data_IF_701907025160
#
_entry.id   IF_701907025160
#
_cell.length_a   1.000
_cell.length_b   1.000
_cell.length_c   1.000
_cell.angle_alpha   90.00
_cell.angle_beta   90.00
_cell.angle_gamma   90.00
#
_symmetry.space_group_name_H-M   'P 1'
#
loop_
_entity.id
_entity.type
_entity.pdbx_description
1 polymer ?
#
# COMPACT_ATOMS: atom_id res chain seq x y z
N UNK A 1 26.46 13.98 29.31
CA UNK A 1 25.74 15.22 28.37
C UNK A 1 25.31 13.45 27.21
N UNK A 2 26.87 13.03 26.69
CA UNK A 2 26.73 11.93 26.07
C UNK A 2 25.81 10.43 26.79
N UNK A 3 25.78 10.41 27.77
CA UNK A 3 25.21 9.13 28.14
C UNK A 3 23.73 9.54 28.50
N UNK A 4 23.52 10.67 28.76
CA UNK A 4 21.91 11.44 28.92
C UNK A 4 21.25 11.21 27.27
N UNK A 5 22.13 11.36 26.22
CA UNK A 5 21.26 11.13 24.82
C UNK A 5 21.11 9.86 24.51
N UNK A 6 21.95 8.77 25.10
CA UNK A 6 22.15 7.59 24.78
C UNK A 6 20.59 7.00 25.58
N UNK A 7 20.22 7.86 26.86
CA UNK A 7 19.76 6.97 27.12
C UNK A 7 18.16 7.37 26.81
N UNK A 8 18.15 8.96 26.77
CA UNK A 8 16.95 9.60 26.08
C UNK A 8 16.54 8.85 24.54
N UNK A 9 17.35 8.68 23.64
CA UNK A 9 17.41 7.62 23.08
C UNK A 9 16.34 6.44 22.68
N UNK A 10 16.86 5.61 23.68
CA UNK A 10 16.79 4.10 23.95
C UNK A 10 15.23 4.36 24.62
N UNK A 11 15.24 5.18 25.12
CA UNK A 11 13.41 5.49 26.18
C UNK A 11 12.60 6.33 25.47
N UNK A 12 12.61 7.19 23.97
CA UNK A 12 12.01 7.64 23.35
C UNK A 12 10.67 7.08 23.12
N UNK A 13 10.19 7.95 23.59
CA UNK A 13 8.13 6.98 22.82
C UNK A 13 8.21 7.65 21.62
N UNK A 14 7.71 6.76 20.80
CA UNK A 14 6.92 7.27 19.55
C UNK A 14 5.85 6.32 19.64
N UNK A 15 4.93 7.00 19.33
CA UNK A 15 3.34 6.52 19.84
C UNK A 15 2.82 5.38 18.48
N UNK A 16 2.33 4.32 18.32
CA UNK A 16 2.40 3.36 17.57
C UNK A 16 0.80 2.98 17.77
N UNK A 17 -0.05 2.45 16.75
CA UNK A 17 -1.45 1.76 17.04
C UNK A 17 -1.42 0.40 15.95
N UNK A 18 -0.81 -0.67 17.12
CA UNK A 18 -0.97 -1.80 16.09
C UNK A 18 -1.61 -2.13 15.62
N UNK A 19 -3.17 -1.89 16.10
CA UNK A 19 -4.30 -2.47 15.64
C UNK A 19 -4.86 -1.54 14.12
N UNK A 20 -4.49 -0.28 13.74
CA UNK A 20 -4.61 0.52 12.60
C UNK A 20 -3.61 0.33 12.12
N UNK A 21 -2.19 -0.23 12.37
CA UNK A 21 -1.08 0.02 11.89
C UNK A 21 -0.54 1.59 11.42
N UNK A 22 -0.74 2.74 11.97
CA UNK A 22 -0.41 3.94 11.95
C UNK A 22 0.31 4.10 12.81
N UNK A 23 1.12 5.32 12.99
CA UNK A 23 1.80 5.95 14.13
C UNK A 23 0.69 6.94 14.61
N UNK A 24 0.60 7.08 16.15
CA UNK A 24 -0.27 8.45 16.29
C UNK A 24 0.78 9.48 16.27
N UNK A 25 -0.60 10.83 15.83
CA UNK A 25 0.00 12.42 15.82
C UNK A 25 0.60 12.82 17.12
N UNK A 26 -0.11 12.53 18.46
CA UNK A 26 -0.29 12.76 19.61
C UNK A 26 -0.50 11.41 20.45
N UNK A 27 -0.75 11.16 21.61
CA UNK A 27 -0.62 10.44 22.81
C UNK A 27 -2.58 10.29 22.89
N UNK A 28 -3.31 11.92 22.30
CA UNK A 28 -4.88 12.45 22.66
C UNK A 28 -5.54 12.14 21.08
N UNK A 29 -4.64 11.93 19.67
CA UNK A 29 -5.32 12.37 19.08
C UNK A 29 -6.71 11.41 18.48
N UNK A 30 -6.44 10.03 18.33
CA UNK A 30 -7.71 8.88 18.66
C UNK A 30 -8.88 8.99 19.57
N UNK A 31 -8.53 9.80 20.74
CA UNK A 31 -9.75 10.45 21.98
C UNK A 31 -10.44 10.91 21.29
N UNK A 32 -10.11 12.13 20.55
CA UNK A 32 -10.63 13.39 20.29
C UNK A 32 -11.80 12.89 19.23
N UNK A 33 -13.07 13.63 19.28
CA UNK A 33 -14.13 14.02 18.54
C UNK A 33 -13.89 14.30 17.26
N UNK A 34 -14.52 13.58 15.94
CA UNK A 34 -14.07 13.67 14.79
C UNK A 34 -15.00 14.94 14.76
N UNK A 35 -14.52 16.30 13.91
CA UNK A 35 -14.87 17.18 12.91
C UNK A 35 -16.27 17.07 12.13
N UNK A 36 -16.94 17.74 12.16
CA UNK A 36 -18.27 17.41 10.94
C UNK A 36 -17.55 18.03 9.79
N UNK A 37 -16.81 17.73 9.14
CA UNK A 37 -16.24 18.36 7.79
C UNK A 37 -16.81 18.51 6.61
N UNK A 38 -18.00 17.35 6.45
CA UNK A 38 -18.54 17.49 5.61
C UNK A 38 -19.74 18.06 5.78
N UNK A 39 -20.09 18.73 6.89
CA UNK A 39 -21.43 19.81 7.22
C UNK A 39 -20.61 21.69 7.43
N UNK A 40 -19.34 21.40 7.50
CA UNK A 40 -18.27 22.86 7.89
C UNK A 40 -18.58 23.47 6.56
N UNK A 41 -19.54 24.92 6.34
CA UNK A 41 -19.19 25.67 5.36
C UNK A 41 -17.97 26.11 4.76
N UNK A 42 -17.62 25.75 3.48
CA UNK A 42 -16.71 26.73 3.07
C UNK A 42 -16.42 27.61 2.81
N UNK A 43 -16.72 28.58 3.58
CA UNK A 43 -16.33 30.44 3.88
C UNK A 43 -15.82 29.89 5.60
N UNK A 44 -16.31 28.71 6.51
CA UNK A 44 -15.92 28.86 7.58
C UNK A 44 -14.74 28.12 7.63
N UNK A 45 -13.44 28.11 6.03
CA UNK A 45 -12.14 27.82 6.26
C UNK A 45 -11.46 29.32 5.90
N UNK A 46 -10.34 29.08 6.70
CA UNK A 46 -9.38 28.67 7.66
C UNK A 46 -10.20 28.08 9.20
N UNK A 47 -10.45 27.62 9.49
CA UNK A 47 -11.58 26.99 11.16
C UNK A 47 -10.66 27.68 12.22
N UNK A 48 -9.23 28.17 12.29
CA UNK A 48 -8.68 29.06 13.17
C UNK A 48 -9.49 30.23 13.09
N UNK A 49 -10.10 31.14 12.31
CA UNK A 49 -10.42 32.31 11.46
C UNK A 49 -11.98 32.33 12.17
N UNK A 50 -12.81 31.28 12.47
CA UNK A 50 -14.10 31.31 12.34
C UNK A 50 -14.30 30.64 13.86
N UNK A 51 -13.44 29.66 14.50
CA UNK A 51 -14.30 29.09 15.66
C UNK A 51 -12.78 29.05 16.33
N UNK A 52 -13.28 29.23 17.80
CA UNK A 52 -12.50 29.44 18.93
C UNK A 52 -11.47 28.24 19.12
N UNK A 53 -9.94 28.78 19.10
CA UNK A 53 -9.40 27.56 19.46
C UNK A 53 -9.55 26.25 20.19
N UNK A 54 -10.19 26.48 21.20
CA UNK A 54 -10.50 25.42 22.52
C UNK A 54 -11.71 24.73 22.08
N UNK A 55 -12.62 24.45 20.67
CA UNK A 55 -13.48 24.42 19.84
C UNK A 55 -12.44 23.05 19.01
N UNK A 56 -11.67 24.06 18.58
CA UNK A 56 -10.87 23.14 17.49
C UNK A 56 -9.80 22.25 18.17
N UNK A 57 -9.18 22.40 19.45
CA UNK A 57 -7.98 21.21 19.89
C UNK A 57 -8.81 20.33 20.09
N UNK A 58 -10.03 19.61 20.60
CA UNK A 58 -10.99 19.01 20.99
C UNK A 58 -11.17 17.66 20.05
N UNK A 59 -10.94 18.09 18.88
CA UNK A 59 -11.18 17.49 17.64
C UNK A 59 -10.58 17.07 17.15
N UNK A 60 -10.84 16.07 16.15
CA UNK A 60 -9.31 15.60 15.06
C UNK A 60 -9.36 16.11 13.85
N UNK A 61 -8.93 17.04 14.04
CA UNK A 61 -8.16 18.36 12.79
C UNK A 61 -6.92 18.48 12.61
N UNK A 62 -6.28 18.93 11.29
CA UNK A 62 -5.06 19.09 11.14
C UNK A 62 -5.09 20.42 10.37
N UNK A 63 -4.26 21.17 10.81
CA UNK A 63 -4.17 22.64 9.59
C UNK A 63 -3.10 21.99 8.65
N UNK A 64 -2.38 21.23 8.72
CA UNK A 64 -1.35 20.98 7.66
C UNK A 64 -0.86 19.45 8.40
N UNK A 65 -0.16 18.69 7.20
CA UNK A 65 0.51 17.59 7.31
C UNK A 65 1.48 17.56 7.89
N UNK A 66 1.60 16.78 9.70
CA UNK A 66 2.07 16.80 10.67
C UNK A 66 3.44 14.95 10.68
N UNK A 67 2.83 14.06 10.79
CA UNK A 67 2.94 12.61 10.82
C UNK A 67 3.34 12.76 9.18
N UNK A 68 2.94 12.95 8.82
CA UNK A 68 2.88 12.46 7.00
C UNK A 68 4.04 13.54 6.67
N UNK A 69 4.28 14.64 7.00
CA UNK A 69 5.19 15.33 6.71
C UNK A 69 6.74 14.76 7.17
N UNK A 70 6.53 13.86 8.51
CA UNK A 70 7.58 13.17 8.99
C UNK A 70 7.97 11.94 8.09
N UNK A 71 7.06 11.16 7.59
CA UNK A 71 7.40 10.48 6.43
C UNK A 71 7.64 10.93 4.88
N UNK A 72 7.50 12.19 4.92
CA UNK A 72 8.24 12.59 3.25
C UNK A 72 9.76 12.66 4.25
N UNK A 73 10.11 13.24 4.83
CA UNK A 73 11.11 14.11 5.65
C UNK A 73 12.32 12.67 6.08
N UNK A 74 11.99 11.80 6.59
CA UNK A 74 12.41 10.70 6.92
C UNK A 74 11.77 9.23 6.36
N UNK A 75 11.61 9.74 4.95
CA UNK A 75 11.07 8.72 4.10
C UNK A 75 11.19 7.18 4.22
N UNK A 76 13.04 6.98 4.16
CA UNK A 76 13.35 5.52 4.14
C UNK A 76 12.93 4.77 5.57
N UNK A 77 12.63 5.84 6.66
CA UNK A 77 12.26 4.59 7.62
C UNK A 77 10.98 3.94 7.51
N UNK A 78 10.31 4.69 7.12
CA UNK A 78 8.87 3.80 6.57
C UNK A 78 8.88 3.15 5.43
N UNK A 79 8.28 1.38 5.41
CA UNK A 79 7.91 1.00 4.48
C UNK A 79 6.77 1.92 3.62
N UNK A 80 6.51 1.09 2.50
CA UNK A 80 5.47 2.14 1.47
C UNK A 80 3.99 1.52 1.85
N UNK A 81 3.68 0.29 2.24
CA UNK A 81 2.38 0.04 3.52
C UNK A 81 2.36 1.35 4.16
N UNK A 82 3.25 1.40 5.51
CA UNK A 82 3.12 2.50 6.40
C UNK A 82 2.59 3.73 5.88
N UNK A 83 3.52 4.46 5.00
CA UNK A 83 3.10 5.52 4.30
C UNK A 83 1.97 5.13 3.86
N UNK A 84 1.21 4.65 3.11
CA UNK A 84 0.06 4.51 2.59
C UNK A 84 -1.26 4.26 3.47
N UNK A 85 -0.86 3.94 4.24
CA UNK A 85 -2.43 3.86 5.97
C UNK A 85 -2.14 5.03 6.15
N UNK A 86 -0.76 5.60 6.62
CA UNK A 86 -0.78 6.89 7.43
C UNK A 86 -1.17 8.05 7.21
N UNK A 87 -0.97 8.34 5.62
CA UNK A 87 -1.58 9.20 4.54
C UNK A 87 -2.86 9.01 4.11
N UNK A 88 -3.75 7.90 3.59
CA UNK A 88 -4.69 7.34 3.84
C UNK A 88 -5.89 7.51 5.21
N UNK A 89 -5.29 7.57 6.35
CA UNK A 89 -5.71 7.94 7.81
C UNK A 89 -5.96 9.41 8.19
N UNK A 90 -4.80 9.99 8.14
CA UNK A 90 -4.89 11.55 8.01
C UNK A 90 -5.10 12.22 7.06
N UNK A 91 -5.28 12.54 6.07
CA UNK A 91 -5.78 13.04 4.92
C UNK A 91 -7.26 13.32 4.93
N UNK A 92 -8.00 12.70 5.44
CA UNK A 92 -9.35 13.28 5.86
C UNK A 92 -9.53 14.44 7.20
N UNK A 93 -8.42 14.91 7.69
CA UNK A 93 -8.83 15.02 8.94
C UNK A 93 -7.95 16.21 8.78
N UNK A 94 -6.80 16.30 7.73
CA UNK A 94 -6.13 17.72 7.23
C UNK A 94 -7.14 18.86 6.32
N UNK A 95 -7.16 20.09 6.88
CA UNK A 95 -7.72 20.90 6.30
C UNK A 95 -7.23 21.63 4.81
N UNK A 96 -5.22 21.69 5.49
CA UNK A 96 -4.97 22.67 4.27
C UNK A 96 -5.09 24.12 4.42
N UNK A 97 -5.37 24.55 5.73
CA UNK A 97 -5.50 25.89 6.22
C UNK A 97 -3.85 26.70 5.83
N UNK A 98 -2.98 25.99 6.03
CA UNK A 98 -1.70 26.09 6.00
C UNK A 98 -0.95 26.46 4.53
N UNK A 99 -0.84 27.31 3.91
CA UNK A 99 0.10 27.38 2.70
C UNK A 99 1.46 26.34 2.29
N UNK A 100 1.52 25.87 3.62
CA UNK A 100 2.76 24.33 3.46
C UNK A 100 1.65 23.08 3.24
N UNK A 101 0.49 22.94 3.54
CA UNK A 101 -0.22 22.00 3.28
C UNK A 101 -0.29 20.93 2.18
N UNK A 102 -0.51 22.05 1.07
CA UNK A 102 -1.28 20.91 -0.09
C UNK A 102 0.56 20.39 -0.65
N UNK A 103 1.27 21.23 -0.62
CA UNK A 103 2.53 20.80 -1.34
C UNK A 103 2.81 19.40 -1.32
N UNK A 104 2.76 19.55 0.24
CA UNK A 104 3.43 17.94 1.09
C UNK A 104 2.41 16.49 1.05
N UNK A 105 0.89 17.28 0.79
CA UNK A 105 0.01 16.59 0.41
C UNK A 105 0.38 16.18 -0.93
N UNK A 106 0.27 16.69 -1.62
CA UNK A 106 0.34 16.46 -3.06
C UNK A 106 2.01 15.25 -3.33
N UNK A 107 2.91 15.57 -2.79
CA UNK A 107 4.49 14.65 -2.45
C UNK A 107 3.57 12.91 -2.44
N UNK A 108 2.90 13.32 -0.83
CA UNK A 108 2.55 11.83 -0.33
C UNK A 108 1.42 11.53 -1.13
N UNK A 109 0.44 12.23 -1.71
CA UNK A 109 -0.45 11.71 -2.33
C UNK A 109 0.36 10.64 -3.57
N UNK A 110 0.95 11.31 -4.08
CA UNK A 110 1.90 10.11 -4.86
C UNK A 110 2.57 9.49 -4.85
N UNK A 111 3.25 9.00 -3.70
CA UNK A 111 3.81 8.20 -3.05
C UNK A 111 2.71 7.16 -2.55
N UNK A 112 1.93 7.33 -1.84
CA UNK A 112 0.82 6.81 -1.59
C UNK A 112 -0.07 6.45 -2.44
N UNK A 113 -0.28 6.86 -3.78
CA UNK A 113 -1.17 5.83 -5.08
C UNK A 113 -2.51 6.65 -5.18
N UNK A 114 -2.32 7.80 -4.87
CA UNK A 114 -3.63 8.71 -4.78
C UNK A 114 -3.51 9.87 -5.71
N UNK A 115 -3.08 9.20 -7.43
CA UNK A 115 -2.88 10.20 -7.79
C UNK A 115 -3.81 11.52 -8.09
N UNK A 116 -5.16 11.15 -8.56
CA UNK A 116 -6.00 12.36 -8.59
C UNK A 116 -5.92 13.57 -7.78
N UNK A 117 -5.64 12.68 -6.10
CA UNK A 117 -5.70 13.93 -5.12
C UNK A 117 -4.32 14.39 -4.99
N UNK A 118 -3.09 13.95 -5.36
CA UNK A 118 -2.05 14.66 -5.49
C UNK A 118 -2.07 15.66 -7.11
N UNK A 119 -2.39 15.63 -7.96
CA UNK A 119 -2.82 16.20 -9.19
C UNK A 119 -4.04 17.92 -8.28
N UNK A 120 -4.58 17.42 -7.54
CA UNK A 120 -5.93 18.59 -6.81
C UNK A 120 -5.04 19.40 -6.27
N UNK A 121 -4.35 18.44 -4.90
CA UNK A 121 -2.82 19.46 -3.76
C UNK A 121 -1.73 20.48 -4.76
N UNK A 122 -1.32 19.86 -6.08
CA UNK A 122 -0.38 20.58 -6.64
C UNK A 122 -1.19 21.80 -7.22
N UNK A 123 -2.33 21.30 -8.32
CA UNK A 123 -3.15 22.72 -8.53
C UNK A 123 -3.19 23.82 -7.61
N UNK A 124 -3.86 23.54 -6.03
CA UNK A 124 -3.38 24.45 -5.29
C UNK A 124 -2.16 25.34 -4.68
N UNK A 125 -1.45 24.28 -4.55
CA UNK A 125 -0.03 24.96 -4.23
C UNK A 125 0.43 25.54 -5.45
N UNK A 126 0.21 25.42 -6.44
CA UNK A 126 1.01 26.33 -7.65
C UNK A 126 0.33 27.42 -7.67
N UNK A 127 -0.97 27.72 -7.56
CA UNK A 127 -2.18 28.25 -7.94
C UNK A 127 -2.29 29.65 -6.65
N UNK A 128 -1.50 29.73 -5.44
CA UNK A 128 -2.15 29.52 -4.46
C UNK A 128 -2.53 31.49 -3.98
N UNK A 129 -0.90 32.04 -4.76
CA UNK A 129 -1.03 33.38 -4.39
C UNK A 129 -2.22 34.15 -5.98
N UNK A 130 -2.05 33.44 -7.19
CA UNK A 130 -2.54 34.15 -8.08
C UNK A 130 -3.98 33.38 -8.52
N UNK A 131 -4.79 32.69 -7.74
CA UNK A 131 -6.20 32.69 -7.33
C UNK A 131 -6.89 33.22 -6.31
N UNK A 132 -5.88 33.64 -5.21
CA UNK A 132 -6.03 33.57 -3.57
C UNK A 132 -6.87 32.49 -3.45
N UNK A 133 -6.45 31.88 -3.06
CA UNK A 133 -6.60 30.12 -2.85
C UNK A 133 -6.91 30.70 -1.42
N UNK A 134 -6.27 31.01 -0.32
CA UNK A 134 -6.79 31.38 1.06
C UNK A 134 -7.35 32.82 1.11
N UNK A 135 -7.47 33.58 0.26
CA UNK A 135 -8.43 34.98 0.23
C UNK A 135 -7.56 35.64 1.28
N UNK A 136 -6.25 35.48 1.09
CA UNK A 136 -5.23 36.49 1.89
C UNK A 136 -4.00 36.89 1.44
N UNK A 137 -3.82 36.57 -0.41
CA UNK A 137 -3.07 37.08 -0.97
C UNK A 137 -2.68 38.61 -0.91
N UNK A 138 -2.91 39.34 -0.27
CA UNK A 138 -3.10 40.98 0.19
C UNK A 138 -2.11 41.38 1.03
N UNK A 139 -1.90 39.93 1.97
CA UNK A 139 -1.61 40.21 3.03
C UNK A 139 0.09 40.37 2.54
N UNK A 140 0.27 39.63 1.32
CA UNK A 140 1.58 39.11 0.81
C UNK A 140 1.88 38.00 0.00
N UNK A 141 2.74 37.73 -0.15
CA UNK A 141 2.79 36.17 -0.94
C UNK A 141 3.27 35.13 -0.33
N UNK A 142 2.85 33.84 -0.53
CA UNK A 142 2.94 32.68 0.21
C UNK A 142 4.47 31.94 -0.26
N UNK A 143 5.60 32.35 -0.18
CA UNK A 143 7.07 32.21 -0.58
C UNK A 143 7.26 30.74 0.22
N UNK A 144 6.95 30.26 0.70
CA UNK A 144 6.61 28.62 1.43
C UNK A 144 6.37 27.54 0.39
N UNK A 145 4.86 28.14 -0.03
CA UNK A 145 3.68 27.68 -1.19
C UNK A 145 4.87 27.73 -2.85
N UNK A 146 5.54 28.97 -2.76
CA UNK A 146 6.29 28.91 -4.09
C UNK A 146 7.44 27.63 -4.31
N UNK A 147 8.18 27.81 -2.82
CA UNK A 147 9.09 26.45 -3.14
C UNK A 147 8.55 25.03 -3.15
N UNK A 148 7.08 25.02 -2.39
CA UNK A 148 6.56 23.57 -2.39
C UNK A 148 6.09 23.73 -3.95
N UNK A 149 5.99 24.75 -4.96
CA UNK A 149 5.53 23.73 -5.72
C UNK A 149 6.67 23.47 -6.82
N UNK A 150 7.51 23.81 -6.64
CA UNK A 150 8.87 22.93 -6.96
C UNK A 150 9.15 21.56 -6.46
N UNK A 151 8.64 21.32 -5.48
CA UNK A 151 8.90 20.33 -4.38
C UNK A 151 7.94 19.25 -5.05
N UNK A 152 6.71 19.89 -5.33
CA UNK A 152 5.82 19.19 -5.64
C UNK A 152 6.01 18.54 -7.06
N UNK A 153 6.51 18.82 -8.06
CA UNK A 153 6.95 18.65 -8.98
C UNK A 153 8.67 17.68 -8.97
N UNK A 154 9.32 18.15 -8.19
CA UNK A 154 10.71 16.82 -7.89
C UNK A 154 10.30 15.93 -7.40
N UNK A 155 10.03 15.98 -5.56
CA UNK A 155 9.67 14.87 -4.65
C UNK A 155 8.15 14.18 -5.16
N UNK A 156 7.82 14.98 -5.43
CA UNK A 156 6.08 14.03 -6.14
C UNK A 156 6.09 13.51 -7.32
N UNK A 157 5.94 14.32 -8.28
CA UNK A 157 5.62 13.85 -10.07
C UNK A 157 6.93 13.07 -10.22
N UNK A 158 8.13 13.54 -10.05
CA UNK A 158 9.59 13.02 -10.38
C UNK A 158 10.25 11.44 -9.59
N UNK A 159 9.12 11.47 -8.04
CA UNK A 159 9.27 11.13 -7.02
C UNK A 159 10.87 10.67 -6.51
N UNK A 160 11.34 12.14 -6.77
CA UNK A 160 12.97 11.97 -6.26
C UNK A 160 13.03 11.56 -4.65
N UNK A 161 14.02 10.88 -4.09
CA UNK A 161 14.46 10.25 -2.60
C UNK A 161 15.52 10.56 -2.38
N UNK A 162 16.32 11.27 -1.85
CA UNK A 162 17.31 11.55 -0.88
C UNK A 162 17.27 10.42 0.48
N UNK A 163 18.01 8.99 0.07
CA UNK A 163 18.13 8.71 1.63
C UNK A 163 19.95 7.68 2.08
N UNK A 164 20.14 8.45 2.71
CA UNK A 164 21.95 7.78 3.33
C UNK A 164 22.67 8.25 2.38
N UNK A 165 22.42 9.39 1.27
CA UNK A 165 22.76 9.61 0.12
C UNK A 165 22.93 8.40 -0.78
N UNK A 166 21.90 7.45 -1.01
CA UNK A 166 20.83 6.85 -1.93
C UNK A 166 20.33 7.95 -3.02
N UNK A 167 20.31 8.23 -3.89
CA UNK A 167 19.23 8.76 -5.21
C UNK A 167 18.32 8.12 -5.74
N UNK A 168 17.01 7.98 -5.58
CA UNK A 168 16.32 7.60 -6.38
C UNK A 168 15.19 8.13 -7.26
N UNK A 169 14.33 7.89 -7.80
CA UNK A 169 13.42 8.03 -8.75
C UNK A 169 12.29 7.23 -8.86
N UNK A 170 10.63 7.85 -8.90
CA UNK A 170 9.80 6.87 -9.30
C UNK A 170 8.90 7.61 -9.87
N UNK A 171 8.97 8.46 -11.35
CA UNK A 171 8.71 9.13 -11.61
C UNK A 171 7.27 9.04 -12.70
N UNK A 172 6.43 9.68 -12.57
CA UNK A 172 4.67 9.70 -12.36
C UNK A 172 4.42 11.22 -13.21
N UNK A 173 4.02 11.31 -14.45
CA UNK A 173 3.24 12.24 -14.82
C UNK A 173 1.91 12.70 -14.86
N UNK A 174 0.97 13.48 -14.14
CA UNK A 174 -0.47 13.47 -14.08
C UNK A 174 -0.86 13.71 -15.77
N UNK A 175 -2.22 13.17 -15.77
CA UNK A 175 -2.49 13.05 -16.89
C UNK A 175 -2.47 13.92 -18.27
N UNK A 176 -2.80 15.38 -17.46
CA UNK A 176 -2.53 17.16 -18.31
C UNK A 176 -1.12 17.22 -18.87
N UNK A 177 -0.17 16.51 -17.95
CA UNK A 177 0.74 16.77 -18.44
C UNK A 177 2.04 15.95 -20.03
N UNK A 178 1.96 16.78 -20.45
CA UNK A 178 2.84 16.20 -22.15
C UNK A 178 4.18 15.46 -21.64
N UNK A 179 4.98 16.41 -20.93
CA UNK A 179 6.49 15.76 -20.90
C UNK A 179 6.64 16.82 -19.46
N UNK A 180 7.73 16.49 -18.73
CA UNK A 180 8.52 17.39 -17.61
C UNK A 180 10.09 17.43 -17.88
N UNK A 181 10.52 18.66 -17.92
CA UNK A 181 12.36 18.49 -18.01
C UNK A 181 12.37 19.58 -17.07
N UNK A 182 13.64 18.68 -16.29
CA UNK A 182 14.57 19.60 -15.05
C UNK A 182 15.92 19.33 -15.07
N UNK A 183 16.82 20.17 -13.91
CA UNK A 183 17.68 19.77 -13.81
C UNK A 183 18.11 19.49 -12.39
N UNK A 184 18.58 18.68 -11.67
CA UNK A 184 19.38 18.92 -10.05
C UNK A 184 20.37 18.68 -9.92
N UNK A 185 21.56 19.65 -8.91
CA UNK A 185 22.60 19.32 -8.56
C UNK A 185 22.89 18.46 -7.64
N UNK A 186 23.17 17.05 -8.00
CA UNK A 186 23.43 16.03 -6.87
C UNK A 186 24.84 15.99 -6.51
N UNK A 187 25.35 16.24 -5.10
CA UNK A 187 26.64 16.27 -5.28
C UNK A 187 27.36 16.74 -6.08
N UNK A 188 28.40 16.85 -6.53
CA UNK A 188 29.00 17.40 -7.71
C UNK A 188 28.40 17.28 -9.40
N UNK A 189 27.44 16.62 -9.01
CA UNK A 189 27.10 16.62 -10.63
C UNK A 189 25.84 16.98 -10.59
N UNK A 190 25.65 17.35 -11.96
CA UNK A 190 24.65 18.16 -12.53
C UNK A 190 23.87 16.96 -13.48
N UNK A 191 22.48 16.02 -13.06
CA UNK A 191 21.43 15.42 -13.29
C UNK A 191 20.33 16.16 -14.30
N UNK A 192 20.03 15.87 -15.62
CA UNK A 192 19.11 15.93 -15.99
C UNK A 192 18.13 14.95 -16.91
N UNK A 193 16.84 15.43 -16.21
CA UNK A 193 15.47 14.45 -16.67
C UNK A 193 14.68 15.16 -17.35
N UNK A 194 14.47 13.97 -18.27
CA UNK A 194 13.22 14.07 -19.07
C UNK A 194 12.01 13.32 -18.87
N UNK A 195 11.09 13.52 -18.51
CA UNK A 195 9.85 12.32 -18.78
C UNK A 195 8.59 12.36 -19.51
N UNK A 196 8.43 11.68 -19.92
CA UNK A 196 7.28 11.52 -20.63
C UNK A 196 6.38 10.67 -19.97
N UNK A 197 5.29 9.99 -20.86
CA UNK A 197 3.57 9.63 -21.05
C UNK A 197 4.69 8.10 -20.87
N UNK A 198 5.59 7.56 -21.67
CA UNK A 198 6.22 6.31 -22.17
C UNK A 198 7.71 6.15 -21.42
N UNK A 199 8.44 7.30 -20.92
CA UNK A 199 9.49 6.79 -20.54
C UNK A 199 9.90 8.06 -20.18
N UNK A 200 11.32 7.67 -19.49
CA UNK A 200 12.43 8.49 -18.74
C UNK A 200 13.85 8.86 -19.45
N UNK A 201 14.19 9.75 -19.63
CA UNK A 201 16.10 10.18 -19.88
C UNK A 201 16.01 10.47 -18.51
N UNK A 202 17.41 10.13 -17.95
CA UNK A 202 18.70 10.83 -17.33
C UNK A 202 20.08 11.07 -18.11
N UNK A 203 20.15 12.45 -17.94
CA UNK A 203 21.34 12.78 -18.61
C UNK A 203 22.39 13.58 -18.02
N UNK A 204 23.83 13.06 -17.40
CA UNK A 204 24.64 13.78 -17.09
C UNK A 204 25.03 14.61 -17.53
N UNK A 205 24.45 16.08 -17.38
CA UNK A 205 25.14 17.77 -18.09
C UNK A 205 26.56 17.99 -17.47
N UNK A 206 26.84 18.20 -16.49
CA UNK A 206 28.43 18.10 -15.58
C UNK A 206 28.78 17.56 -14.51
N UNK A 207 29.66 17.27 -14.00
CA UNK A 207 29.87 16.46 -13.14
C UNK A 207 30.56 15.13 -13.08
N UNK A 208 31.12 14.53 -11.92
CA UNK A 208 31.74 12.82 -12.14
C UNK A 208 30.35 12.12 -12.37
N UNK A 209 30.51 10.68 -12.52
CA UNK A 209 29.67 9.76 -12.88
C UNK A 209 28.74 9.86 -10.97
N UNK A 210 27.19 9.39 -11.70
CA UNK A 210 27.01 9.17 -10.27
C UNK A 210 26.04 7.70 -10.43
N UNK A 211 25.62 7.29 -9.00
CA UNK A 211 24.67 6.20 -8.92
C UNK A 211 23.45 6.61 -8.68
N UNK A 212 22.23 6.17 -9.04
CA UNK A 212 21.23 6.49 -9.37
C UNK A 212 20.35 4.96 -9.27
N UNK A 213 18.69 5.36 -8.68
CA UNK A 213 17.68 4.31 -8.92
C UNK A 213 16.82 4.58 -9.56
N UNK A 214 16.23 3.98 -10.59
CA UNK A 214 15.04 4.38 -11.36
C UNK A 214 14.04 2.87 -10.85
N UNK A 215 13.31 3.43 -9.62
CA UNK A 215 12.06 2.24 -8.95
C UNK A 215 12.83 1.58 -8.13
N UNK A 216 13.03 0.74 -8.76
CA UNK A 216 13.95 -0.95 -8.14
C UNK A 216 15.35 -0.63 -8.97
N UNK A 217 15.48 -0.50 -10.17
CA UNK A 217 16.86 -0.73 -11.01
C UNK A 217 17.90 0.25 -10.62
N UNK A 218 19.45 -0.38 -9.91
CA UNK A 218 20.05 0.86 -9.77
C UNK A 218 20.79 0.84 -10.79
N UNK A 219 21.34 2.40 -10.88
CA UNK A 219 22.37 2.51 -12.71
C UNK A 219 23.01 3.46 -12.01
N UNK A 220 24.82 3.27 -12.74
CA UNK A 220 25.29 4.33 -12.97
C UNK A 220 25.07 5.30 -14.12
N UNK A 221 24.90 6.58 -13.88
CA UNK A 221 25.22 7.81 -15.32
C UNK A 221 26.06 8.31 -15.52
N UNK A 222 27.41 8.02 -16.78
CA UNK A 222 28.18 8.79 -16.71
C UNK A 222 28.11 9.77 -18.08
N UNK A 223 28.73 10.84 -18.45
CA UNK A 223 28.89 12.03 -19.19
C UNK A 223 28.94 11.55 -20.51
N UNK A 224 28.03 11.95 -21.29
CA UNK A 224 27.89 11.58 -22.89
C UNK A 224 27.15 10.10 -23.41
N UNK A 225 26.36 9.93 -21.82
CA UNK A 225 25.54 8.83 -22.15
C UNK A 225 23.67 8.93 -21.81
N UNK A 226 23.40 8.81 -21.97
CA UNK A 226 21.45 8.96 -22.05
C UNK A 226 21.22 7.49 -21.41
N UNK A 227 20.50 7.69 -20.28
CA UNK A 227 20.07 6.22 -19.83
C UNK A 227 18.41 6.29 -19.90
N UNK A 228 17.69 5.55 -20.36
CA UNK A 228 16.18 5.59 -20.69
C UNK A 228 15.88 4.48 -19.96
N UNK A 229 14.36 4.61 -19.21
CA UNK A 229 13.89 3.40 -18.95
C UNK A 229 12.18 3.88 -19.49
N UNK A 230 11.97 2.85 -19.62
CA UNK A 230 10.35 2.59 -19.95
C UNK A 230 9.59 2.91 -18.54
N UNK A 231 8.43 3.99 -18.63
CA UNK A 231 7.29 4.17 -17.53
C UNK A 231 6.44 3.14 -18.04
N UNK A 232 6.02 2.93 -18.92
CA UNK A 232 4.74 1.49 -19.13
C UNK A 232 5.27 0.23 -18.56
N UNK A 233 4.06 -0.01 -17.51
CA UNK A 233 4.08 -1.79 -17.07
C UNK A 233 4.29 -2.37 -18.07
N UNK A 234 5.05 -3.48 -17.61
CA UNK A 234 5.66 -4.70 -18.22
C UNK A 234 5.41 -5.80 -17.15
N UNK A 235 4.54 -6.69 -17.88
CA UNK A 235 4.34 -7.83 -16.77
C UNK A 235 5.62 -8.99 -16.28
N UNK A 236 6.13 -8.20 -14.99
CA UNK A 236 7.27 -8.99 -14.66
C UNK A 236 6.68 -10.48 -13.52
N UNK A 237 5.71 -10.16 -12.59
CA UNK A 237 5.34 -11.16 -11.37
C UNK A 237 4.09 -11.31 -11.50
N UNK A 238 3.69 -12.44 -11.01
CA UNK A 238 2.31 -12.49 -11.10
C UNK A 238 2.11 -13.11 -9.26
N UNK A 239 1.44 -12.26 -8.39
CA UNK A 239 1.08 -12.79 -6.98
C UNK A 239 -0.20 -12.86 -6.87
N UNK A 240 -0.27 -14.30 -6.63
CA UNK A 240 -1.62 -14.82 -5.62
C UNK A 240 -1.77 -15.15 -4.50
N UNK A 241 -2.96 -15.25 -4.20
CA UNK A 241 -3.75 -16.03 -3.08
C UNK A 241 -3.40 -17.23 -3.34
N UNK A 242 -3.39 -17.97 -2.06
CA UNK A 242 -3.80 -19.50 -2.38
C UNK A 242 -4.84 -20.14 -2.11
N UNK A 243 -5.93 -19.83 -1.21
CA UNK A 243 -7.40 -20.53 -0.58
C UNK A 243 -8.36 -19.49 -1.32
N UNK A 244 -9.42 -20.43 -2.65
CA UNK A 244 -10.16 -19.83 -3.86
C UNK A 244 -9.66 -19.40 -4.83
N UNK A 245 -8.14 -19.44 -5.04
CA UNK A 245 -7.80 -19.43 -6.12
C UNK A 245 -6.35 -20.16 -7.23
N UNK A 246 -5.76 -20.93 -6.25
CA UNK A 246 -5.12 -22.39 -6.48
C UNK A 246 -5.43 -23.41 -6.11
N UNK A 247 -6.59 -23.60 -4.94
CA UNK A 247 -7.14 -24.55 -4.25
C UNK A 247 -8.33 -24.21 -3.40
N UNK A 248 -9.25 -25.32 -3.70
CA UNK A 248 -10.62 -24.77 -3.07
C UNK A 248 -10.48 -25.65 -1.43
N UNK A 249 -9.57 -25.08 -0.91
CA UNK A 249 -9.46 -25.16 0.57
C UNK A 249 -10.63 -24.33 1.76
N UNK A 250 -11.28 -23.68 1.28
CA UNK A 250 -12.09 -22.93 1.85
C UNK A 250 -13.48 -23.73 2.76
N UNK A 251 -13.65 -24.52 2.01
CA UNK A 251 -14.28 -25.86 2.77
C UNK A 251 -13.76 -26.31 4.32
N UNK A 252 -12.42 -26.64 3.96
CA UNK A 252 -11.50 -27.44 5.07
C UNK A 252 -11.55 -25.76 5.92
N UNK A 253 -11.49 -24.90 5.87
CA UNK A 253 -11.20 -23.56 7.09
C UNK A 253 -12.91 -23.66 7.14
N UNK A 254 -13.81 -23.65 6.87
CA UNK A 254 -15.12 -24.26 7.16
C UNK A 254 -15.70 -25.20 8.10
N UNK A 255 -15.34 -26.04 7.57
CA UNK A 255 -15.07 -27.77 8.38
C UNK A 255 -14.70 -27.31 9.82
N UNK A 256 -13.12 -26.75 9.89
CA UNK A 256 -12.22 -26.29 11.19
C UNK A 256 -12.93 -25.47 12.61
N UNK A 257 -13.62 -24.58 11.38
CA UNK A 257 -14.16 -23.24 12.31
C UNK A 257 -15.37 -24.20 12.92
N UNK A 258 -16.27 -24.89 12.05
CA UNK A 258 -17.35 -25.33 12.39
C UNK A 258 -17.42 -26.45 13.51
N UNK A 259 -16.36 -27.01 13.85
CA UNK A 259 -15.75 -27.67 15.18
C UNK A 259 -15.28 -27.21 15.94
N UNK A 260 -14.52 -25.85 16.21
CA UNK A 260 -14.30 -25.56 16.63
C UNK A 260 -15.78 -24.47 17.83
N UNK A 261 -16.90 -24.22 16.61
CA UNK A 261 -17.64 -23.19 16.69
C UNK A 261 -18.64 -24.19 17.88
N UNK A 262 -19.19 -25.37 17.20
CA UNK A 262 -19.86 -25.96 17.69
C UNK A 262 -19.74 -26.78 19.32
N UNK A 263 -17.89 -27.29 19.56
CA UNK A 263 -17.74 -27.55 20.60
C UNK A 263 -18.28 -26.67 21.55
N UNK A 264 -18.06 -24.86 21.17
CA UNK A 264 -17.99 -23.98 21.94
C UNK A 264 -19.58 -23.25 22.26
N UNK A 265 -20.22 -24.23 21.59
CA UNK A 265 -21.68 -23.76 21.53
C UNK A 265 -22.18 -22.37 21.34
N UNK A 266 -21.19 -22.40 19.56
CA UNK A 266 -21.30 -21.10 19.39
C UNK A 266 -22.11 -21.45 17.37
N UNK A 267 -23.20 -20.54 17.43
CA UNK A 267 -24.13 -20.51 15.88
C UNK A 267 -22.50 -19.60 14.95
N UNK A 268 -22.45 -21.09 13.99
CA UNK A 268 -21.60 -20.76 12.79
C UNK A 268 -22.18 -21.99 11.85
N UNK A 269 -22.39 -20.79 10.46
CA UNK A 269 -22.87 -21.55 9.29
C UNK A 269 -22.19 -20.90 8.17
N UNK A 270 -22.65 -21.20 7.42
CA UNK A 270 -22.13 -21.11 5.79
C UNK A 270 -22.70 -19.06 5.23
N UNK A 271 -23.30 -18.85 6.28
CA UNK A 271 -23.70 -17.03 5.73
C UNK A 271 -22.12 -16.64 7.13
N UNK A 272 -22.57 -17.14 8.30
CA UNK A 272 -21.10 -16.52 8.95
C UNK A 272 -19.87 -16.53 8.11
N UNK A 273 -19.62 -17.73 7.90
CA UNK A 273 -18.71 -17.92 6.65
C UNK A 273 -18.35 -17.14 5.96
N UNK A 274 -19.37 -16.47 5.00
CA UNK A 274 -18.88 -15.38 4.02
C UNK A 274 -17.96 -14.36 4.51
N UNK A 275 -18.60 -13.75 5.74
CA UNK A 275 -18.13 -13.13 6.73
C UNK A 275 -16.35 -13.54 7.16
N UNK A 276 -15.83 -14.26 6.72
CA UNK A 276 -14.48 -14.81 7.25
C UNK A 276 -13.61 -14.85 5.94
N UNK A 277 -14.32 -15.02 5.02
CA UNK A 277 -13.09 -14.78 3.26
C UNK A 277 -12.26 -13.77 3.18
N UNK A 278 -11.30 -14.36 3.17
CA UNK A 278 -10.16 -13.33 2.71
C UNK A 278 -9.35 -12.54 3.91
N UNK A 279 -9.38 -12.65 5.12
CA UNK A 279 -9.40 -12.01 6.56
C UNK A 279 -8.73 -13.37 7.40
N UNK A 280 -7.86 -12.35 8.50
CA UNK A 280 -6.86 -13.20 9.36
C UNK A 280 -7.52 -14.45 10.52
N UNK A 281 -7.20 -15.58 10.70
CA UNK A 281 -7.68 -16.15 11.53
C UNK A 281 -8.81 -15.46 13.24
N UNK A 282 -8.10 -14.57 13.48
CA UNK A 282 -8.06 -13.73 14.90
C UNK A 282 -9.03 -13.39 14.28
N UNK A 283 -9.05 -12.43 13.19
CA UNK A 283 -10.03 -11.39 12.70
C UNK A 283 -11.57 -12.79 12.60
N UNK A 284 -11.31 -13.63 12.18
CA UNK A 284 -12.21 -14.73 11.58
C UNK A 284 -13.08 -14.88 13.10
N UNK A 285 -12.10 -15.24 14.03
CA UNK A 285 -12.79 -15.56 15.35
C UNK A 285 -13.29 -14.09 16.07
N UNK A 286 -13.15 -13.16 15.64
CA UNK A 286 -14.25 -12.22 16.29
C UNK A 286 -15.16 -12.11 15.28
N UNK A 287 -15.34 -11.68 14.11
CA UNK A 287 -16.56 -12.21 13.56
C UNK A 287 -17.55 -12.83 13.72
N UNK A 288 -16.76 -14.35 14.45
CA UNK A 288 -17.73 -15.28 15.03
C UNK A 288 -18.58 -14.73 16.08
N UNK A 289 -17.45 -14.49 17.16
CA UNK A 289 -17.83 -13.91 18.11
C UNK A 289 -18.95 -12.72 18.44
N UNK A 290 -18.78 -11.62 17.63
CA UNK A 290 -19.62 -10.40 17.39
C UNK A 290 -20.92 -11.14 16.86
N UNK A 291 -20.68 -12.69 16.24
CA UNK A 291 -22.68 -12.90 15.63
C UNK A 291 -23.05 -13.30 16.51
N UNK A 292 -22.34 -14.07 17.84
CA UNK A 292 -22.87 -14.39 18.61
C UNK A 292 -22.96 -14.01 19.81
N UNK A 293 -23.02 -12.41 19.96
CA UNK A 293 -23.10 -11.60 20.61
C UNK A 293 -22.40 -12.11 22.18
N UNK A 294 -21.11 -12.80 21.69
CA UNK A 294 -20.17 -13.17 23.16
C UNK A 294 -18.89 -12.57 23.56
N UNK A 295 -18.14 -12.14 24.44
CA UNK A 295 -16.75 -11.93 24.25
C UNK A 295 -16.24 -13.08 25.38
N UNK A 296 -15.07 -13.38 24.92
CA UNK A 296 -13.70 -14.05 25.70
C UNK A 296 -12.61 -13.73 26.02
N UNK A 297 -12.32 -14.27 27.44
CA UNK A 297 -11.34 -13.54 27.63
C UNK A 297 -9.95 -13.84 26.37
N UNK A 298 -8.58 -13.38 26.45
CA UNK A 298 -7.71 -13.41 25.51
C UNK A 298 -6.93 -14.53 25.56
N UNK A 299 -7.03 -15.45 26.58
CA UNK A 299 -6.18 -17.11 26.85
C UNK A 299 -7.24 -17.71 26.24
N UNK A 300 -8.64 -17.91 25.99
CA UNK A 300 -9.60 -19.10 25.54
C UNK A 300 -9.83 -18.56 23.70
N UNK A 301 -9.67 -17.41 23.76
CA UNK A 301 -9.05 -17.30 21.73
C UNK A 301 -7.85 -17.72 22.01
N UNK A 302 -7.08 -17.60 22.17
CA UNK A 302 -5.82 -18.48 21.98
C UNK A 302 -5.99 -19.71 21.63
N UNK A 303 -6.87 -20.09 22.78
CA UNK A 303 -6.37 -21.68 22.56
C UNK A 303 -7.35 -22.77 21.43
N UNK A 304 -8.50 -21.16 21.53
CA UNK A 304 -9.63 -22.14 20.11
C UNK A 304 -8.90 -21.50 19.09
N UNK A 305 -8.03 -21.00 19.15
CA UNK A 305 -7.72 -20.15 17.80
C UNK A 305 -6.16 -21.24 17.17
N UNK A 306 -5.32 -22.08 18.65
CA UNK A 306 -4.43 -23.29 18.35
C UNK A 306 -5.34 -24.73 18.14
N UNK A 307 -6.60 -24.96 18.66
CA UNK A 307 -7.32 -26.06 18.55
C UNK A 307 -7.53 -25.79 16.88
N UNK A 308 -8.32 -24.83 16.72
CA UNK A 308 -9.01 -24.73 15.19
C UNK A 308 -7.28 -25.03 14.34
N UNK A 309 -6.02 -24.78 13.98
CA UNK A 309 -5.64 -24.67 13.72
C UNK A 309 -4.90 -26.17 13.27
N UNK A 310 -4.80 -26.96 14.69
CA UNK A 310 -4.55 -28.27 14.72
C UNK A 310 -5.67 -29.27 13.75
N UNK A 311 -6.71 -28.70 13.85
CA UNK A 311 -7.69 -29.19 13.00
C UNK A 311 -7.76 -29.28 11.77
N UNK A 312 -7.30 -27.94 11.15
CA UNK A 312 -7.12 -27.70 9.54
C UNK A 312 -5.42 -28.06 9.48
N UNK A 313 -4.38 -28.18 10.06
CA UNK A 313 -3.49 -29.28 9.70
C UNK A 313 -3.32 -30.45 9.04
N UNK A 314 -4.19 -31.06 10.29
CA UNK A 314 -4.83 -32.47 10.16
C UNK A 314 -5.49 -32.67 8.54
N UNK A 315 -7.04 -32.05 8.56
CA UNK A 315 -7.62 -32.20 6.98
C UNK A 315 -6.39 -31.34 6.12
N UNK A 316 -5.26 -30.96 5.88
CA UNK A 316 -4.98 -30.55 5.10
C UNK A 316 -3.55 -31.72 4.58
N UNK A 317 -4.02 -33.15 5.70
CA UNK A 317 -3.35 -34.34 5.04
C UNK A 317 -4.15 -35.26 3.93
N UNK A 318 -5.48 -34.44 3.54
CA UNK A 318 -5.95 -35.22 2.51
C UNK A 318 -5.68 -34.41 1.29
N UNK A 319 -5.23 -33.24 0.91
CA UNK A 319 -4.44 -32.57 0.03
C UNK A 319 -3.46 -33.20 -0.90
N UNK A 320 -3.29 -33.13 -1.96
CA UNK A 320 -2.79 -33.93 -3.06
C UNK A 320 -3.19 -33.28 -4.35
N UNK A 321 -2.16 -33.40 -5.65
CA UNK A 321 -2.17 -32.58 -6.94
C UNK A 321 -3.18 -32.13 -7.49
N UNK A 322 -4.23 -33.55 -7.36
CA UNK A 322 -5.60 -33.57 -7.88
C UNK A 322 -6.53 -32.51 -7.08
N UNK A 323 -6.46 -31.54 -6.05
CA UNK A 323 -6.77 -30.82 -5.36
C UNK A 323 -6.89 -29.26 -6.27
N UNK A 324 -5.95 -29.21 -6.49
CA UNK A 324 -5.48 -27.76 -7.73
C UNK A 324 -6.64 -27.42 -8.31
N UNK A 325 -7.29 -26.07 -8.51
CA UNK A 325 -8.24 -26.10 -9.12
C UNK A 325 -7.66 -25.96 -10.57
N UNK A 326 -8.93 -26.15 -11.76
CA UNK A 326 -8.78 -25.97 -12.93
C UNK A 326 -8.15 -25.45 -13.71
N UNK A 327 -6.84 -25.50 -14.36
CA UNK A 327 -6.14 -24.99 -15.43
C UNK A 327 -5.15 -24.12 -14.50
N UNK A 328 -4.94 -24.47 -13.44
CA UNK A 328 -3.94 -24.04 -11.96
C UNK A 328 -2.57 -23.92 -12.78
N UNK A 329 -2.43 -25.71 -12.80
CA UNK A 329 -1.14 -26.23 -13.34
C UNK A 329 -0.84 -26.35 -14.49
N UNK A 330 -1.13 -25.92 -15.50
CA UNK A 330 -0.99 -24.84 -17.04
C UNK A 330 -0.63 -23.69 -17.16
N UNK A 331 -1.29 -22.86 -16.10
CA UNK A 331 -1.23 -21.54 -16.03
C UNK A 331 0.28 -21.47 -15.15
N UNK A 332 0.51 -21.84 -14.32
CA UNK A 332 1.72 -21.90 -13.46
C UNK A 332 3.21 -22.11 -14.12
N UNK A 333 2.80 -23.21 -15.00
CA UNK A 333 3.99 -23.53 -16.10
C UNK A 333 4.23 -22.69 -17.20
N UNK A 334 3.06 -22.29 -17.62
CA UNK A 334 3.14 -21.23 -19.06
C UNK A 334 3.95 -19.68 -17.94
N UNK A 335 3.44 -19.05 -16.99
CA UNK A 335 3.94 -17.88 -16.92
C UNK A 335 5.69 -18.91 -16.25
N UNK A 336 6.34 -19.88 -16.25
CA UNK A 336 7.49 -20.18 -15.83
C UNK A 336 8.16 -20.32 -17.12
N UNK A 337 7.95 -20.66 -17.88
CA UNK A 337 8.40 -20.88 -19.30
C UNK A 337 8.91 -19.42 -19.83
N UNK A 338 7.83 -18.54 -19.57
CA UNK A 338 7.76 -16.83 -20.37
C UNK A 338 8.66 -16.32 -19.20
N UNK A 339 9.49 -16.57 -18.07
CA UNK A 339 10.59 -16.18 -16.88
C UNK A 339 9.78 -15.04 -16.26
N UNK A 340 8.32 -15.52 -15.89
CA UNK A 340 7.32 -14.34 -14.93
C UNK A 340 7.55 -14.94 -13.98
N UNK A 341 8.02 -14.31 -13.05
CA UNK A 341 8.00 -14.62 -11.15
C UNK A 341 6.76 -14.75 -10.80
N UNK A 342 6.79 -15.71 -9.88
CA UNK A 342 5.34 -16.37 -9.62
C UNK A 342 5.53 -15.97 -7.95
N UNK A 343 5.08 -15.61 -7.13
CA UNK A 343 5.05 -15.03 -5.71
C UNK A 343 3.41 -15.65 -5.12
N UNK A 344 3.14 -15.82 -3.59
CA UNK A 344 1.78 -15.82 -2.94
C UNK A 344 2.17 -14.66 -1.89
N UNK A 345 0.40 -14.64 -1.85
CA UNK A 345 0.58 -13.39 -0.88
C UNK A 345 -0.46 -14.23 -0.07
N UNK A 346 -0.44 -15.22 1.29
CA UNK A 346 -1.39 -15.88 1.73
C UNK A 346 -1.47 -15.39 3.61
N UNK A 347 -2.63 -15.38 3.72
CA UNK A 347 -2.49 -14.63 5.41
C UNK A 347 -2.13 -15.89 6.29
N UNK A 348 -2.06 -17.41 5.48
CA UNK A 348 -2.25 -18.81 6.28
C UNK A 348 -0.64 -18.94 6.62
N UNK A 349 0.01 -19.10 7.75
CA UNK A 349 0.98 -19.82 8.09
C UNK A 349 1.35 -21.16 8.00
N UNK A 350 0.09 -22.04 7.07
CA UNK A 350 0.19 -23.32 6.12
C UNK A 350 0.39 -23.07 4.75
N UNK A 351 0.76 -21.55 4.39
CA UNK A 351 0.90 -22.20 2.94
C UNK A 351 1.67 -23.01 2.36
N UNK A 352 2.89 -22.69 2.57
CA UNK A 352 4.04 -23.52 2.23
C UNK A 352 4.16 -25.25 1.95
N UNK A 353 3.60 -25.08 2.96
CA UNK A 353 2.94 -26.92 3.66
C UNK A 353 1.95 -27.36 2.71
N UNK A 354 0.67 -26.22 1.75
CA UNK A 354 -0.07 -26.71 0.82
C UNK A 354 0.34 -26.40 -0.03
N UNK A 355 0.90 -25.65 -0.70
CA UNK A 355 1.59 -25.84 -1.51
C UNK A 355 3.06 -27.20 -2.03
N UNK A 356 3.25 -27.38 -1.39
CA UNK A 356 4.21 -29.05 -1.20
C UNK A 356 3.29 -29.75 -1.59
N UNK A 357 2.79 -29.70 -0.70
CA UNK A 357 1.65 -31.25 -0.79
C UNK A 357 0.84 -30.92 -2.03
N UNK A 358 0.55 -30.33 -2.81
CA UNK A 358 -0.57 -29.65 -4.23
C UNK A 358 0.88 -30.23 -5.13
N UNK A 359 1.91 -30.06 -4.59
CA UNK A 359 3.41 -30.09 -5.41
C UNK A 359 3.66 -29.02 -6.17
N UNK A 360 3.20 -27.71 -6.30
CA UNK A 360 3.26 -26.65 -7.11
C UNK A 360 4.67 -25.95 -5.73
N UNK A 361 5.23 -26.21 -5.31
CA UNK A 361 6.14 -25.57 -4.10
C UNK A 361 7.11 -25.00 -5.14
N UNK A 362 7.72 -25.83 -6.43
CA UNK A 362 9.19 -25.32 -6.96
C UNK A 362 8.63 -24.36 -8.25
N UNK A 363 7.08 -23.54 -8.29
CA UNK A 363 6.98 -23.04 -9.21
C UNK A 363 7.31 -21.55 -8.63
N UNK A 364 7.22 -21.20 -7.12
CA UNK A 364 7.32 -19.80 -6.54
C UNK A 364 8.69 -19.64 -6.36
N UNK A 365 8.59 -18.47 -6.99
CA UNK A 365 10.18 -17.99 -6.71
C UNK A 365 10.22 -17.22 -5.39
N UNK A 366 9.11 -17.00 -4.83
CA UNK A 366 8.76 -16.07 -3.48
C UNK A 366 7.50 -17.00 -2.52
N UNK A 367 7.07 -16.84 -1.87
CA UNK A 367 6.23 -16.78 -0.27
C UNK A 367 6.08 -15.91 0.43
N UNK A 368 5.63 -15.44 0.64
CA UNK A 368 5.09 -14.08 1.54
C UNK A 368 4.75 -14.91 2.98
N UNK A 369 5.65 -14.14 4.00
CA UNK A 369 5.71 -14.56 5.32
C UNK A 369 4.54 -13.68 6.16
N UNK A 370 3.15 -14.16 6.24
CA UNK A 370 1.83 -13.61 7.16
C UNK A 370 2.74 -12.96 8.63
N UNK A 371 3.70 -13.52 9.47
CA UNK A 371 4.70 -12.72 10.45
C UNK A 371 5.32 -11.74 10.34
N UNK A 372 5.90 -11.48 8.73
CA UNK A 372 6.94 -10.37 8.58
C UNK A 372 6.06 -9.54 8.19
N UNK A 373 4.35 -9.30 7.84
CA UNK A 373 4.02 -8.15 7.76
C UNK A 373 2.72 -7.65 9.01
N UNK A 374 2.72 -5.89 8.80
CA UNK A 374 2.53 -5.42 10.00
C UNK A 374 0.42 -5.89 10.07
N UNK A 375 -0.50 -5.63 9.02
CA UNK A 375 -1.21 -5.89 8.75
C UNK A 375 -2.17 -6.38 8.10
N UNK A 376 -3.18 -7.64 8.08
CA UNK A 376 -3.82 -8.10 7.00
C UNK A 376 -4.03 -7.61 5.90
N UNK A 377 -4.33 -8.41 4.89
CA UNK A 377 -5.66 -7.54 3.91
C UNK A 377 -6.84 -6.98 4.81
N UNK A 378 -7.81 -5.91 4.36
CA UNK A 378 -7.49 -5.25 2.85
C UNK A 378 -6.24 -4.25 2.93
N UNK A 379 -5.29 -4.38 3.74
CA UNK A 379 -3.87 -3.46 3.61
C UNK A 379 -2.71 -4.18 2.98
N UNK A 380 -2.27 -3.63 2.20
CA UNK A 380 -1.49 -3.70 0.98
C UNK A 380 -0.28 -4.66 1.56
N UNK A 381 0.12 -4.57 2.73
CA UNK A 381 1.52 -5.52 3.49
C UNK A 381 2.24 -6.55 2.46
N UNK A 382 0.79 -7.30 2.37
CA UNK A 382 1.33 -8.47 2.02
C UNK A 382 1.63 -8.53 0.63
N UNK A 383 0.94 -7.98 -0.39
CA UNK A 383 1.15 -8.05 -1.79
C UNK A 383 2.59 -7.23 -2.02
N UNK A 384 2.42 -5.99 -1.42
CA UNK A 384 3.95 -5.18 -1.09
C UNK A 384 4.91 -5.84 -0.77
N UNK A 385 4.54 -7.15 0.42
CA UNK A 385 6.05 -7.77 0.66
C UNK A 385 6.32 -9.03 -0.47
N UNK A 386 5.20 -9.07 -0.76
CA UNK A 386 5.81 -10.81 -2.09
C UNK A 386 6.56 -9.69 -3.55
N UNK A 387 5.80 -8.65 -3.99
CA UNK A 387 6.51 -8.11 -4.56
C UNK A 387 8.40 -7.60 -4.32
N UNK A 388 8.68 -7.19 -3.17
CA UNK A 388 9.44 -7.28 -2.57
C UNK A 388 10.56 -8.34 -2.54
N UNK A 389 9.82 -9.45 -2.24
CA UNK A 389 10.60 -11.01 -2.23
C UNK A 389 11.12 -11.22 -3.40
N UNK A 390 10.46 -10.77 -4.37
CA UNK A 390 10.47 -10.73 -5.76
C UNK A 390 11.77 -10.13 -6.57
N UNK A 391 11.99 -9.09 -5.52
CA UNK A 391 12.93 -7.35 -6.33
C UNK A 391 11.54 -7.00 -7.92
N UNK A 392 10.66 -6.99 -7.58
CA UNK A 392 9.77 -6.80 -8.92
C UNK A 392 9.19 -5.09 -8.23
N UNK A 393 8.92 -4.57 -8.96
CA UNK A 393 8.49 -2.86 -8.65
C UNK A 393 6.79 -3.44 -9.11
N UNK A 394 6.11 -3.18 -7.69
CA UNK A 394 4.46 -2.97 -7.90
C UNK A 394 3.37 -2.93 -8.97
N UNK A 395 4.13 -2.03 -10.12
CA UNK A 395 3.32 -1.56 -11.09
C UNK A 395 3.58 -2.85 -12.37
N UNK A 396 4.26 -3.74 -12.11
CA UNK A 396 5.09 -4.40 -12.83
C UNK A 396 4.29 -6.22 -12.72
N UNK A 397 3.22 -6.15 -11.66
CA UNK A 397 2.79 -7.12 -11.32
C UNK A 397 1.62 -6.94 -10.92
N UNK A 398 0.61 -8.15 -11.40
CA UNK A 398 -0.84 -8.48 -11.49
C UNK A 398 -0.80 -9.38 -10.06
N UNK A 399 -2.03 -8.64 -9.20
CA UNK A 399 -2.25 -9.49 -8.34
C UNK A 399 -3.53 -10.71 -8.59
N UNK A 400 -4.07 -11.76 -7.96
CA UNK A 400 -5.02 -12.31 -8.04
C UNK A 400 -5.72 -12.75 -6.85
N UNK A 401 -6.69 -12.67 -6.75
CA UNK A 401 -7.83 -13.32 -5.93
C UNK A 401 -8.81 -13.43 -5.74
N UNK A 402 -9.92 -14.30 -4.81
CA UNK A 402 -11.00 -14.62 -4.58
C UNK A 402 -12.08 -13.87 -3.72
N UNK A 403 -11.11 -13.06 -2.86
CA UNK A 403 -12.37 -11.71 -1.52
C UNK A 403 -11.56 -10.46 -1.95
N UNK A 404 -12.87 -10.06 -1.86
CA UNK A 404 -12.75 -8.22 -1.69
C UNK A 404 -11.50 -7.63 -1.00
N UNK A 405 -11.33 -8.04 0.09
CA UNK A 405 -10.49 -7.67 0.95
C UNK A 405 -9.20 -8.13 0.48
N UNK A 406 -8.67 -8.69 0.05
CA UNK A 406 -7.52 -8.98 -1.13
C UNK A 406 -7.65 -8.28 -1.77
N UNK A 407 -8.64 -8.31 -3.22
CA UNK A 407 -8.49 -7.31 -3.97
C UNK A 407 -8.45 -5.60 -3.77
N UNK A 408 -8.94 -5.38 -2.53
CA UNK A 408 -8.71 -4.20 -2.06
C UNK A 408 -7.36 -3.78 -1.73
N UNK A 409 -6.76 -4.50 -1.01
CA UNK A 409 -5.35 -4.96 -1.02
C UNK A 409 -4.08 -4.81 -1.71
N UNK A 410 -4.49 -5.74 -3.31
CA UNK A 410 -4.05 -5.51 -4.26
C UNK A 410 -3.65 -4.37 -5.50
N UNK A 411 -5.20 -3.66 -5.02
CA UNK A 411 -5.13 -2.05 -5.61
C UNK A 411 -4.25 -1.27 -4.62
N UNK A 412 -4.49 -1.03 -3.42
CA UNK A 412 -4.05 -0.07 -2.28
C UNK A 412 -2.30 -0.25 -2.80
N UNK A 413 -1.57 -1.70 -2.86
CA UNK A 413 -0.69 -1.51 -2.92
C UNK A 413 -0.08 -1.23 -4.59
N UNK A 414 -0.45 -0.55 -5.81
CA UNK A 414 -0.79 0.07 -6.87
C UNK A 414 -0.50 -1.66 -7.95
N UNK A 415 -1.15 -2.49 -7.66
CA UNK A 415 -0.90 -3.39 -8.76
C UNK A 415 -2.61 -3.51 -9.45
N UNK A 416 -2.06 -4.33 -10.48
CA UNK A 416 -3.47 -4.54 -11.17
C UNK A 416 -4.53 -5.71 -10.47
N UNK A 417 -5.33 -5.73 -10.05
CA UNK A 417 -5.99 -7.29 -9.48
C UNK A 417 -6.86 -7.96 -10.47
N UNK A 418 -6.91 -9.57 -10.17
CA UNK A 418 -8.00 -9.97 -11.13
C UNK A 418 -8.96 -11.15 -9.94
N UNK A 419 -9.43 -11.34 -9.75
CA UNK A 419 -10.73 -11.45 -8.80
C UNK A 419 -11.25 -12.54 -10.27
N UNK A 420 -11.13 -14.13 -9.19
CA UNK A 420 -11.44 -15.30 -9.09
C UNK A 420 -12.90 -15.33 -8.52
N UNK A 421 -13.80 -16.10 -9.60
CA UNK A 421 -15.14 -16.20 -9.08
C UNK A 421 -15.77 -15.15 -7.82
N UNK A 422 -15.47 -14.35 -7.99
CA UNK A 422 -16.28 -12.95 -7.40
C UNK A 422 -16.15 -11.93 -8.52
N UNK A 423 -17.32 -11.52 -8.58
CA UNK A 423 -18.60 -10.06 -9.78
C UNK A 423 -18.21 -8.98 -8.51
N UNK A 424 -17.21 -8.17 -9.01
CA UNK A 424 -16.50 -6.85 -8.61
C UNK A 424 -16.39 -5.60 -9.44
N UNK A 425 -16.65 -4.48 -9.12
CA UNK A 425 -16.13 -3.43 -9.70
C UNK A 425 -14.80 -2.70 -9.60
N UNK A 426 -14.55 -3.62 -8.40
CA UNK A 426 -13.04 -3.20 -7.61
C UNK A 426 -11.70 -3.41 -8.56
N UNK A 427 -11.93 -5.19 -9.01
CA UNK A 427 -10.83 -5.33 -10.07
C UNK A 427 -10.90 -4.94 -10.97
N UNK A 428 -9.69 -4.99 -11.90
CA UNK A 428 -9.45 -4.85 -12.96
C UNK A 428 -10.29 -5.44 -14.15
N UNK A 429 -10.12 -7.18 -13.46
CA UNK A 429 -10.81 -8.04 -14.48
C UNK A 429 -11.30 -8.97 -13.46
N UNK A 430 -12.78 -9.46 -13.68
CA UNK A 430 -13.33 -10.70 -12.90
C UNK A 430 -13.04 -11.91 -14.00
N UNK A 431 -12.82 -13.01 -13.55
CA UNK A 431 -12.94 -14.47 -14.22
C UNK A 431 -14.05 -15.44 -13.40
N UNK A 432 -14.48 -16.16 -13.79
CA UNK A 432 -15.35 -17.49 -13.56
C UNK A 432 -14.88 -18.01 -12.14
N UNK A 433 -13.67 -18.60 -12.96
CA UNK A 433 -12.84 -19.57 -12.21
C UNK A 433 -11.30 -19.91 -12.35
N UNK A 434 -10.33 -20.23 -12.26
CA UNK A 434 -9.21 -20.50 -11.88
C UNK A 434 -8.16 -21.01 -14.04
N UNK A 435 -9.25 -21.21 -14.79
CA UNK A 435 -9.03 -22.18 -15.79
C UNK A 435 -9.25 -21.07 -16.89
N UNK A 436 -9.91 -19.86 -16.63
CA UNK A 436 -9.78 -18.56 -17.34
C UNK A 436 -7.98 -18.15 -16.82
N UNK A 437 -7.49 -18.06 -16.10
CA UNK A 437 -5.89 -17.51 -15.77
C UNK A 437 -5.32 -18.06 -16.40
N UNK A 438 -4.58 -17.24 -17.57
CA UNK A 438 -3.63 -17.32 -18.01
C UNK A 438 -2.13 -16.25 -18.57
N UNK A 439 -1.35 -16.00 -19.22
CA UNK A 439 -0.34 -15.73 -19.25
C UNK A 439 -0.73 -14.02 -19.88
N UNK A 440 -1.78 -14.58 -20.90
CA UNK A 440 -2.14 -13.10 -22.45
C UNK A 440 -3.32 -12.69 -21.27
N UNK A 441 -4.49 -13.62 -20.50
CA UNK A 441 -5.11 -12.73 -19.48
C UNK A 441 -4.20 -11.58 -18.82
N UNK A 442 -3.24 -11.94 -18.04
CA UNK A 442 -2.19 -10.96 -17.45
C UNK A 442 -1.98 -9.84 -18.14
N UNK A 443 -1.27 -10.19 -19.43
CA UNK A 443 -0.58 -9.20 -20.09
C UNK A 443 -2.01 -8.00 -20.74
N UNK A 444 -3.33 -8.06 -21.24
CA UNK A 444 -4.34 -7.92 -20.91
C UNK A 444 -5.08 -7.12 -19.82
N UNK A 445 -4.61 -7.20 -18.80
CA UNK A 445 -4.87 -6.41 -17.38
C UNK A 445 -4.21 -5.17 -17.25
N UNK A 446 -3.08 -5.86 -17.28
CA UNK A 446 -1.81 -5.03 -17.57
C UNK A 446 -1.97 -3.78 -17.88
N UNK A 447 -2.40 -4.15 -19.48
CA UNK A 447 -1.87 -2.67 -20.35
C UNK A 447 -3.88 -1.96 -20.11
N UNK A 448 -4.83 -2.54 -19.56
CA UNK A 448 -6.14 -1.58 -19.24
C UNK A 448 -5.60 -0.29 -18.90
#
# INVERSE_FOLDING_TARGET
ELELWDRAQKAMYIPFNAKLGIYEQDDSFLSKQPWPFDQTPKEKYPLLLHYHPLVIYRHRVLKQPDLVLVQFLLSGLFSKAEKIRNFSFYEPYTTGDSSLSHCIQSIMAMEAGHFDKAWDYFKKTVRMDIDDIHGNSVDGIHTAAMAGSWMSVVYGFAGFRDWQGVFSFDPKLPKAWKSLRFSLQLRSSVVELFITKDEVCYRLHSGPSIELTHRNESFTLVQDEEKVFSLKAKLKAVIFDLDGVLVDTANLHYLAWKAVSDEQNLVFDREVNKGLLGISRSASLQVILDHNNVQWPEELKNEVLKKKNEIYKESLNTLNAESLLAGVGTMLQELKENGIKIALASASRNARTVCDRLGILSYFDAISDVDKVQLPKPQPDLFLYAAQLLDEYPLDCVGVEDALAGIEAIKKAGMKAVAVSLDTTYADCCVKDSSHLSLKLFEEVLHS
#
